data_IF_193709350826
#
_entry.id   IF_193709350826
#
_cell.length_a   1.000
_cell.length_b   1.000
_cell.length_c   1.000
_cell.angle_alpha   90.00
_cell.angle_beta   90.00
_cell.angle_gamma   90.00
#
_symmetry.space_group_name_H-M   'P 1'
#
loop_
_entity.id
_entity.type
_entity.pdbx_description
1 polymer ?
#
# COMPACT_ATOMS: atom_id res chain seq x y z
N UNK A 1 -3.82 -7.19 2.44
CA UNK A 1 -2.90 -5.95 3.51
C UNK A 1 -2.51 -6.01 4.59
N UNK A 2 -1.15 -5.39 4.73
CA UNK A 2 -0.23 -5.88 6.11
C UNK A 2 -1.33 -5.39 7.25
N UNK A 3 -2.41 -6.09 7.89
CA UNK A 3 -3.63 -5.16 8.86
C UNK A 3 -2.66 -4.46 9.85
N UNK A 4 -0.96 -4.58 10.25
CA UNK A 4 -0.51 -3.65 10.94
C UNK A 4 -0.18 -2.59 10.11
N UNK A 5 0.22 -2.60 9.34
CA UNK A 5 0.13 -1.08 8.35
C UNK A 5 -0.56 -0.55 8.22
N UNK A 6 -1.96 -0.87 7.93
CA UNK A 6 -3.37 -0.46 7.88
C UNK A 6 -3.95 0.01 9.41
N UNK A 7 -3.95 -0.27 10.36
CA UNK A 7 -3.89 0.00 11.83
C UNK A 7 -3.09 1.47 11.56
N UNK A 8 -1.73 1.39 11.78
CA UNK A 8 -0.79 2.60 11.71
C UNK A 8 -1.59 3.62 11.16
N UNK A 9 -1.78 3.31 9.39
CA UNK A 9 -2.61 3.86 8.64
C UNK A 9 -3.36 4.95 9.12
N UNK A 10 -4.39 4.49 9.96
CA UNK A 10 -5.71 4.98 10.35
C UNK A 10 -5.02 5.37 11.54
N UNK A 11 -4.44 4.93 12.93
CA UNK A 11 -4.22 6.08 13.90
C UNK A 11 -3.39 7.00 13.61
N UNK A 12 -2.13 7.60 12.42
CA UNK A 12 -1.31 8.39 12.00
C UNK A 12 -2.21 9.24 11.29
N UNK A 13 -3.24 9.22 10.66
CA UNK A 13 -3.74 9.80 9.51
C UNK A 13 -5.77 10.04 9.69
N UNK A 14 -6.10 9.87 11.00
CA UNK A 14 -7.22 9.85 11.60
C UNK A 14 -7.56 10.86 12.29
N UNK A 15 -9.26 11.14 12.09
CA UNK A 15 -9.43 11.96 13.27
C UNK A 15 -9.56 11.81 14.29
N UNK A 16 -9.43 12.32 15.49
CA UNK A 16 -9.11 12.06 17.27
C UNK A 16 -10.93 11.54 17.41
N UNK A 17 -11.51 10.78 16.96
CA UNK A 17 -12.32 10.30 17.65
C UNK A 17 -12.38 9.11 18.52
N UNK A 18 -13.72 8.54 18.44
CA UNK A 18 -13.69 7.39 20.11
C UNK A 18 -13.07 6.51 18.71
N UNK A 19 -12.77 6.11 17.56
CA UNK A 19 -12.28 4.94 16.92
C UNK A 19 -10.49 4.89 16.87
N UNK A 20 -10.15 6.09 17.08
CA UNK A 20 -8.48 6.31 17.40
C UNK A 20 -8.33 6.13 18.70
N UNK A 21 -9.19 6.65 19.67
CA UNK A 21 -8.84 6.45 21.19
C UNK A 21 -8.90 4.68 21.58
N UNK A 22 -10.06 4.21 20.56
CA UNK A 22 -9.76 2.61 20.93
C UNK A 22 -8.61 1.85 20.04
N UNK A 23 -8.56 2.58 19.12
CA UNK A 23 -7.14 1.81 18.31
C UNK A 23 -6.21 1.97 18.83
N UNK A 24 -5.59 3.35 19.61
CA UNK A 24 -4.53 3.55 20.72
C UNK A 24 -4.42 2.48 21.84
N UNK A 25 -5.70 2.09 22.44
CA UNK A 25 -5.80 1.08 23.66
C UNK A 25 -5.03 -0.67 22.64
N UNK A 26 -6.09 -1.08 21.74
CA UNK A 26 -5.13 -2.06 20.78
C UNK A 26 -3.69 -1.45 20.57
N UNK A 27 -3.40 -0.71 20.43
CA UNK A 27 -2.05 -0.53 20.06
C UNK A 27 -0.72 -0.80 21.29
N UNK A 28 -1.90 0.03 22.77
CA UNK A 28 -1.37 -0.58 24.06
C UNK A 28 -1.11 -1.86 25.02
N UNK A 29 -2.22 -2.29 24.62
CA UNK A 29 -2.56 -3.96 24.48
C UNK A 29 -3.18 -4.84 23.85
N UNK A 30 -2.38 -4.92 22.58
CA UNK A 30 -2.86 -6.10 21.57
C UNK A 30 -3.22 -7.36 22.15
N UNK A 31 -2.55 -7.95 22.90
CA UNK A 31 -2.78 -9.40 23.56
C UNK A 31 -4.41 -9.23 24.23
N UNK A 32 -4.63 -8.42 24.95
CA UNK A 32 -6.13 -8.50 25.11
C UNK A 32 -7.10 -8.36 23.91
N UNK A 33 -6.76 -7.85 23.08
CA UNK A 33 -7.22 -7.79 21.67
C UNK A 33 -7.60 -8.99 20.99
N UNK A 34 -6.44 -9.77 20.88
CA UNK A 34 -5.98 -11.22 20.70
C UNK A 34 -7.20 -12.28 21.64
N UNK A 35 -6.99 -12.06 22.97
CA UNK A 35 -7.18 -13.47 23.91
C UNK A 35 -8.61 -13.22 24.52
N UNK A 36 -9.10 -11.86 24.58
CA UNK A 36 -10.45 -11.49 25.18
C UNK A 36 -11.34 -11.59 24.63
N UNK A 37 -12.72 -11.26 25.62
CA UNK A 37 -13.86 -11.68 25.12
C UNK A 37 -14.52 -9.76 24.06
N UNK A 38 -15.30 -9.44 23.21
CA UNK A 38 -15.34 -8.28 23.05
C UNK A 38 -16.22 -7.40 24.21
N UNK A 39 -16.26 -8.02 25.24
CA UNK A 39 -16.91 -7.13 26.45
C UNK A 39 -16.40 -6.78 27.16
N UNK A 40 -14.69 -7.66 27.65
CA UNK A 40 -13.83 -6.88 28.09
C UNK A 40 -12.83 -5.98 27.34
N UNK A 41 -13.00 -6.16 25.82
CA UNK A 41 -12.46 -5.38 25.41
C UNK A 41 -12.95 -3.84 25.35
N UNK A 42 -14.16 -4.15 24.95
CA UNK A 42 -14.93 -2.62 25.53
C UNK A 42 -15.23 -1.69 26.14
N UNK A 43 -14.91 -2.93 27.77
CA UNK A 43 -14.94 -2.19 29.24
C UNK A 43 -13.60 -1.30 29.19
N UNK A 44 -12.49 -2.53 28.78
CA UNK A 44 -10.63 -1.74 28.96
C UNK A 44 -10.87 -0.30 27.67
N UNK A 45 -11.16 -0.22 26.90
CA UNK A 45 -12.12 1.00 26.00
C UNK A 45 -12.37 1.87 26.34
N UNK A 46 -13.54 1.69 27.92
CA UNK A 46 -14.53 2.55 28.00
C UNK A 46 -15.33 2.83 27.13
N UNK A 47 -16.04 2.20 26.16
CA UNK A 47 -16.75 1.75 24.76
C UNK A 47 -17.61 0.69 24.90
N UNK A 48 -18.62 0.68 23.97
CA UNK A 48 -19.83 -0.05 23.80
C UNK A 48 -18.84 -1.31 22.84
N UNK A 49 -19.72 -2.12 23.35
CA UNK A 49 -19.16 -3.28 22.02
C UNK A 49 -19.43 -2.86 20.41
N UNK A 50 -20.52 -2.28 20.06
CA UNK A 50 -20.94 -1.54 19.07
C UNK A 50 -19.88 -0.81 18.27
N UNK A 51 -19.16 -0.37 19.38
CA UNK A 51 -17.99 0.98 18.68
C UNK A 51 -16.98 -0.13 18.42
N UNK A 52 -16.58 -1.07 18.95
CA UNK A 52 -15.67 -2.30 18.77
C UNK A 52 -15.93 -2.58 17.55
N UNK A 53 -16.91 -3.15 16.91
CA UNK A 53 -17.30 -4.21 16.03
C UNK A 53 -17.52 -2.80 14.84
N UNK A 54 -17.94 -1.73 15.14
CA UNK A 54 -17.83 -0.34 13.84
C UNK A 54 -16.44 -0.15 13.50
N UNK A 55 -15.29 0.31 14.78
CA UNK A 55 -13.95 0.20 14.10
C UNK A 55 -13.55 -1.08 13.19
N UNK A 56 -13.64 -2.28 13.66
CA UNK A 56 -13.30 -3.06 12.73
C UNK A 56 -13.85 -2.67 11.70
N UNK A 57 -15.35 -2.94 10.98
CA UNK A 57 -15.79 -2.15 9.25
C UNK A 57 -15.17 -1.21 8.97
N UNK A 58 -15.23 0.24 9.95
CA UNK A 58 -13.91 1.32 9.34
C UNK A 58 -12.41 1.12 8.91
N UNK A 59 -12.05 -0.17 9.97
CA UNK A 59 -11.21 -0.64 8.71
C UNK A 59 -10.66 -1.83 7.67
N UNK A 60 -12.07 -1.82 7.31
CA UNK A 60 -12.22 -2.97 6.66
C UNK A 60 -12.64 -4.32 6.47
N UNK A 61 -12.57 -4.41 7.63
CA UNK A 61 -13.11 -5.95 8.07
C UNK A 61 -14.77 -6.30 7.94
N UNK A 62 -15.03 -7.65 7.82
CA UNK A 62 -16.40 -7.52 7.84
C UNK A 62 -16.96 -7.50 9.10
N UNK A 63 -16.09 -7.78 10.59
CA UNK A 63 -16.76 -7.61 11.69
C UNK A 63 -15.59 -7.64 12.83
N UNK A 64 -15.65 -7.73 13.72
CA UNK A 64 -14.71 -7.78 14.72
C UNK A 64 -13.92 -9.32 15.28
N UNK A 65 -14.52 -10.40 14.74
CA UNK A 65 -13.80 -11.87 14.93
C UNK A 65 -12.83 -11.60 13.52
N UNK A 66 -13.59 -11.41 12.30
CA UNK A 66 -12.35 -11.15 11.36
C UNK A 66 -11.58 -10.33 11.42
N UNK A 67 -11.50 -8.77 12.08
CA UNK A 67 -10.06 -8.24 12.21
C UNK A 67 -9.27 -8.71 13.18
N UNK A 68 -9.84 -9.57 14.03
CA UNK A 68 -9.07 -10.40 15.23
C UNK A 68 -8.41 -11.50 14.61
N UNK A 69 -8.95 -11.92 13.88
CA UNK A 69 -8.33 -13.50 13.58
C UNK A 69 -6.66 -13.15 12.13
N UNK A 70 -7.34 -12.05 12.00
CA UNK A 70 -6.13 -11.15 10.58
C UNK A 70 -4.92 -10.37 11.86
N UNK A 71 -5.47 -9.77 12.66
CA UNK A 71 -4.67 -9.72 13.59
C UNK A 71 -3.89 -10.34 14.20
N UNK A 72 -4.19 -11.70 14.73
CA UNK A 72 -3.81 -12.82 15.00
C UNK A 72 -2.54 -13.50 14.10
N UNK A 73 -3.51 -13.42 13.01
CA UNK A 73 -2.07 -13.72 11.39
C UNK A 73 -0.78 -12.48 11.45
N UNK A 74 -1.33 -11.45 11.44
CA UNK A 74 -0.17 -10.52 10.83
C UNK A 74 0.63 -10.64 12.26
N UNK A 75 0.71 -10.89 13.74
CA UNK A 75 1.36 -10.99 14.82
C UNK A 75 2.07 -12.49 14.98
N UNK A 76 1.11 -13.42 14.34
CA UNK A 76 1.96 -14.37 14.60
C UNK A 76 3.16 -14.89 13.00
N UNK A 77 2.51 -14.25 11.99
CA UNK A 77 3.79 -14.10 10.81
C UNK A 77 4.46 -13.01 10.60
N UNK A 78 4.58 -12.34 12.14
CA UNK A 78 5.37 -10.99 12.17
C UNK A 78 6.27 -11.04 11.38
N UNK A 79 7.50 -11.92 12.00
CA UNK A 79 9.01 -12.58 11.50
C UNK A 79 9.14 -12.58 9.97
N UNK A 80 7.74 -13.21 9.42
CA UNK A 80 7.87 -13.42 7.77
C UNK A 80 7.16 -12.58 7.26
N UNK A 81 6.15 -11.73 7.25
CA UNK A 81 5.94 -10.72 6.43
C UNK A 81 6.72 -9.23 6.78
N UNK A 82 7.41 -9.31 7.77
CA UNK A 82 7.42 -8.01 7.94
C UNK A 82 9.93 -7.43 8.27
N UNK A 83 10.38 -8.98 7.19
CA UNK A 83 11.50 -9.02 6.83
C UNK A 83 11.80 -7.36 6.31
N UNK A 84 12.86 -6.66 6.96
CA UNK A 84 12.97 -5.62 6.35
C UNK A 84 14.08 -6.06 5.04
N UNK A 85 15.06 -7.46 5.14
CA UNK A 85 15.51 -8.09 3.95
C UNK A 85 15.20 -9.82 4.34
N UNK A 86 16.00 -10.63 2.83
CA UNK A 86 16.17 -11.61 2.48
C UNK A 86 17.24 -12.28 4.12
N UNK A 87 16.52 -12.91 5.07
CA UNK A 87 17.61 -13.93 5.89
C UNK A 87 18.06 -12.97 6.97
N UNK A 88 17.16 -11.86 7.25
CA UNK A 88 18.03 -11.17 7.96
C UNK A 88 18.33 -11.53 9.85
N UNK A 89 17.38 -12.80 10.30
CA UNK A 89 17.70 -13.40 11.47
C UNK A 89 18.81 -14.47 11.27
N UNK A 90 19.71 -14.42 9.93
CA UNK A 90 20.74 -15.58 10.15
C UNK A 90 21.87 -14.93 9.89
N UNK A 91 21.77 -13.41 9.60
CA UNK A 91 22.65 -12.80 9.51
C UNK A 91 23.81 -13.02 10.70
N UNK A 92 25.73 -13.46 10.41
CA UNK A 92 26.16 -12.80 11.39
C UNK A 92 26.51 -11.27 12.20
N UNK A 93 26.97 -11.23 13.31
CA UNK A 93 27.01 -10.73 14.27
C UNK A 93 28.37 -9.59 13.24
N UNK A 94 27.73 -8.01 13.00
CA UNK A 94 28.89 -7.41 12.64
C UNK A 94 28.83 -7.29 11.12
N UNK A 95 27.84 -7.98 10.59
CA UNK A 95 28.27 -7.83 9.16
C UNK A 95 26.49 -7.33 8.63
N UNK A 96 26.02 -6.68 9.24
CA UNK A 96 24.18 -5.89 9.40
C UNK A 96 24.32 -5.31 8.08
N UNK A 97 25.61 -3.61 8.16
CA UNK A 97 25.71 -3.02 7.39
C UNK A 97 26.40 -3.23 6.08
N UNK A 98 26.75 -4.06 5.71
CA UNK A 98 27.44 -4.94 4.71
C UNK A 98 26.27 -5.49 3.51
N UNK A 99 25.88 -6.51 4.32
CA UNK A 99 24.82 -7.52 3.61
C UNK A 99 23.12 -6.47 3.68
N UNK A 100 23.54 -5.22 4.28
CA UNK A 100 22.38 -4.42 3.80
C UNK A 100 22.37 -3.61 2.00
N UNK A 101 23.56 -2.75 2.37
CA UNK A 101 24.24 -2.24 1.37
C UNK A 101 24.34 -3.42 0.33
N UNK A 102 24.78 -4.35 0.41
CA UNK A 102 24.92 -5.48 -0.79
C UNK A 102 23.60 -6.08 -1.42
N UNK A 103 22.68 -6.09 -0.68
CA UNK A 103 21.03 -6.22 -0.56
C UNK A 103 20.35 -5.18 -1.78
N UNK A 104 20.67 -3.69 -1.53
CA UNK A 104 20.44 -2.87 -1.68
C UNK A 104 20.63 -2.63 -3.54
N UNK A 105 21.85 -3.24 -3.55
CA UNK A 105 22.90 -2.90 -4.90
C UNK A 105 22.16 -4.03 -5.74
N UNK A 106 21.70 -5.31 -5.36
CA UNK A 106 21.28 -6.21 -5.68
C UNK A 106 20.02 -5.97 -6.66
N UNK A 107 19.23 -5.06 -5.34
CA UNK A 107 17.61 -4.81 -5.68
C UNK A 107 17.74 -3.21 -6.50
N UNK A 108 18.64 -2.87 -6.66
CA UNK A 108 18.63 -1.77 -7.80
C UNK A 108 18.70 -2.28 -9.05
N UNK A 109 19.72 -2.93 -9.20
CA UNK A 109 20.11 -3.76 -10.62
C UNK A 109 19.15 -4.74 -10.85
N UNK A 110 17.82 -5.22 -10.00
CA UNK A 110 16.73 -5.83 -10.88
C UNK A 110 15.77 -4.62 -10.99
N UNK A 111 15.75 -3.62 -10.64
CA UNK A 111 14.75 -2.43 -11.21
C UNK A 111 15.37 -1.64 -12.46
N UNK A 112 16.70 -1.74 -12.57
CA UNK A 112 17.27 -1.39 -13.61
C UNK A 112 17.14 -2.09 -15.15
N UNK A 113 16.73 -3.11 -14.32
CA UNK A 113 16.80 -4.29 -15.73
C UNK A 113 15.15 -4.62 -15.91
N UNK A 114 14.18 -4.28 -15.07
CA UNK A 114 12.86 -4.48 -15.12
C UNK A 114 12.10 -3.01 -15.66
N UNK A 115 12.83 -1.93 -15.84
CA UNK A 115 12.26 -0.80 -16.23
C UNK A 115 12.66 -0.19 -17.57
N UNK A 116 12.08 0.27 -19.07
CA UNK A 116 12.29 0.65 -19.62
C UNK A 116 12.47 2.00 -19.72
N UNK A 117 12.96 2.87 -20.63
CA UNK A 117 12.25 4.46 -20.70
C UNK A 117 10.77 4.01 -21.30
N UNK A 118 10.71 3.14 -22.58
CA UNK A 118 9.38 3.34 -23.05
C UNK A 118 8.47 3.07 -22.13
N UNK A 119 8.61 2.10 -21.18
CA UNK A 119 7.32 2.25 -20.19
C UNK A 119 7.27 3.21 -19.19
N UNK A 120 8.24 3.59 -19.11
CA UNK A 120 8.29 5.19 -17.83
C UNK A 120 7.49 6.23 -19.17
N UNK A 121 7.85 6.25 -20.26
CA UNK A 121 7.27 7.11 -21.33
C UNK A 121 5.24 7.01 -21.56
N UNK A 122 5.08 5.83 -21.13
CA UNK A 122 4.06 5.40 -21.62
C UNK A 122 2.87 5.60 -20.37
N UNK A 123 3.53 5.49 -18.80
CA UNK A 123 2.97 5.67 -18.36
C UNK A 123 2.95 7.21 -18.02
N UNK A 124 3.92 8.10 -18.40
CA UNK A 124 3.80 9.40 -18.05
C UNK A 124 2.20 9.72 -19.04
N UNK A 125 2.29 9.56 -20.11
CA UNK A 125 1.69 9.75 -21.22
C UNK A 125 -0.12 9.32 -20.52
N UNK A 126 -0.31 8.39 -20.18
CA UNK A 126 -1.50 7.60 -19.51
C UNK A 126 -2.17 8.89 -18.18
N UNK A 127 -1.01 9.53 -17.58
CA UNK A 127 -1.24 9.93 -16.38
C UNK A 127 -1.70 11.49 -16.82
N UNK A 128 -0.48 11.92 -18.05
CA UNK A 128 -0.98 13.55 -18.56
C UNK A 128 -2.60 13.12 -19.72
N UNK A 129 -3.02 12.35 -20.39
CA UNK A 129 -4.20 12.05 -20.87
C UNK A 129 -5.47 11.90 -20.31
N UNK A 130 -5.51 11.56 -18.70
CA UNK A 130 -6.41 10.55 -17.94
C UNK A 130 -6.91 12.27 -17.44
N UNK A 131 -8.54 12.37 -17.58
CA UNK A 131 -9.40 13.54 -16.87
C UNK A 131 -8.75 13.44 -15.49
N UNK A 132 -8.50 12.63 -14.77
CA UNK A 132 -8.24 12.73 -13.15
C UNK A 132 -7.23 11.21 -12.90
N UNK A 133 -5.94 11.91 -11.76
CA UNK A 133 -5.33 10.36 -11.48
C UNK A 133 -5.84 10.16 -9.94
N UNK A 134 -5.96 8.96 -9.48
CA UNK A 134 -5.95 8.61 -8.68
C UNK A 134 -4.65 7.58 -8.27
N UNK A 135 -3.95 7.72 -6.95
CA UNK A 135 -2.81 7.31 -6.13
C UNK A 135 -3.24 6.51 -5.14
N UNK A 136 -3.13 5.26 -5.59
CA UNK A 136 -3.42 4.16 -4.58
C UNK A 136 -2.08 3.44 -3.95
N UNK A 137 -1.74 3.56 -2.54
CA UNK A 137 -0.51 2.89 -2.06
C UNK A 137 -1.00 2.56 -0.61
N UNK A 138 0.00 1.45 -0.20
CA UNK A 138 -0.52 0.60 0.97
C UNK A 138 0.45 0.96 2.18
N UNK A 139 1.45 2.41 1.86
CA UNK A 139 2.44 2.78 2.74
C UNK A 139 2.89 3.99 2.31
N UNK A 140 2.71 5.23 2.99
CA UNK A 140 3.21 6.45 2.45
C UNK A 140 4.62 6.70 2.47
N UNK A 141 4.81 7.04 1.15
CA UNK A 141 6.05 7.17 0.70
C UNK A 141 5.88 9.39 0.19
N UNK A 142 7.48 9.66 -0.11
CA UNK A 142 7.67 10.63 -0.63
C UNK A 142 7.66 11.23 -1.85
N UNK A 143 7.73 9.95 -2.49
CA UNK A 143 7.86 9.84 -4.16
C UNK A 143 6.28 9.90 -4.79
N UNK A 144 5.72 9.36 -4.33
CA UNK A 144 3.95 9.85 -4.31
C UNK A 144 3.50 10.96 -4.61
N UNK A 145 4.62 12.12 -3.11
CA UNK A 145 3.97 13.07 -3.47
C UNK A 145 4.29 14.17 -4.13
N UNK A 146 5.92 13.76 -4.64
CA UNK A 146 6.78 14.13 -5.89
C UNK A 146 6.02 14.27 -6.84
N UNK A 147 5.36 13.33 -7.05
CA UNK A 147 4.49 12.64 -8.51
C UNK A 147 3.17 13.60 -8.14
N UNK A 148 2.32 13.72 -7.13
CA UNK A 148 1.07 14.81 -7.20
C UNK A 148 1.39 16.40 -7.47
N UNK A 149 2.69 16.58 -7.21
CA UNK A 149 3.00 17.98 -7.17
C UNK A 149 3.47 18.25 -8.55
N UNK A 150 3.81 17.46 -9.59
CA UNK A 150 4.17 17.60 -11.41
C UNK A 150 3.19 17.11 -11.62
N UNK A 151 1.92 16.58 -11.30
CA UNK A 151 0.54 16.39 -11.72
C UNK A 151 -0.07 17.72 -11.48
N UNK A 152 0.30 18.85 -10.55
CA UNK A 152 -0.99 19.67 -10.18
C UNK A 152 0.19 20.66 -10.86
N UNK A 153 1.31 21.01 -11.18
CA UNK A 153 1.96 21.50 -11.72
C UNK A 153 1.27 21.65 -13.05
N UNK A 154 1.35 20.82 -13.99
CA UNK A 154 0.62 20.08 -15.42
C UNK A 154 -0.89 20.68 -15.36
N UNK A 155 -1.63 21.25 -14.29
CA UNK A 155 -2.69 21.36 -14.39
C UNK A 155 -3.81 19.88 -14.16
N UNK A 156 -3.27 19.09 -13.54
CA UNK A 156 -4.01 17.50 -13.26
C UNK A 156 -4.31 17.90 -11.83
N UNK A 157 -6.05 17.56 -11.92
CA UNK A 157 -6.42 16.93 -9.92
C UNK A 157 -5.52 15.58 -10.45
N UNK A 158 -5.31 15.41 -8.43
CA UNK A 158 -4.93 13.91 -8.68
C UNK A 158 -4.99 13.98 -6.88
N UNK A 159 -5.69 12.75 -6.71
CA UNK A 159 -6.13 12.24 -5.16
C UNK A 159 -4.91 10.74 -4.67
N UNK A 160 -4.50 10.93 -3.58
CA UNK A 160 -3.95 10.31 -3.22
C UNK A 160 -4.97 9.29 -1.74
N UNK A 161 -4.84 7.46 -1.50
CA UNK A 161 -5.09 7.06 -0.61
C UNK A 161 -4.51 6.28 -0.23
N UNK A 162 -4.06 6.42 0.80
CA UNK A 162 -2.89 4.91 1.54
C UNK A 162 -4.10 4.17 2.34
N UNK A 163 -5.28 4.37 2.57
CA UNK A 163 -6.09 3.67 3.33
C UNK A 163 -7.27 2.90 2.36
N UNK A 164 -7.20 1.59 2.81
CA UNK A 164 -7.97 0.62 2.28
C UNK A 164 -9.62 0.71 1.83
N UNK A 165 -9.95 1.57 2.61
CA UNK A 165 -11.79 1.58 2.19
C UNK A 165 -11.75 3.17 1.52
N UNK A 166 -10.73 3.94 1.77
CA UNK A 166 -10.59 5.67 1.34
C UNK A 166 -10.28 4.69 -0.49
N UNK A 167 -9.45 4.18 -0.43
CA UNK A 167 -9.36 3.32 -1.80
C UNK A 167 -10.76 3.07 -2.29
N UNK A 168 -11.15 1.95 -1.53
CA UNK A 168 -12.82 1.54 -1.96
C UNK A 168 -13.52 2.71 -2.75
N UNK A 169 -13.34 3.57 -1.19
CA UNK A 169 -14.64 4.66 -1.63
C UNK A 169 -14.05 5.31 -3.00
N UNK A 170 -12.55 6.08 -3.11
CA UNK A 170 -12.60 6.63 -4.38
C UNK A 170 -12.60 5.61 -5.75
N UNK A 171 -12.72 4.20 -5.80
CA UNK A 171 -12.50 3.88 -6.89
C UNK A 171 -14.32 3.79 -7.53
N UNK A 172 -15.23 3.53 -6.43
CA UNK A 172 -16.71 3.56 -6.80
C UNK A 172 -16.83 5.19 -7.44
N UNK A 173 -15.77 6.07 -7.19
CA UNK A 173 -16.17 7.34 -8.05
C UNK A 173 -15.52 7.78 -9.78
N UNK A 174 -14.72 6.65 -9.77
CA UNK A 174 -13.87 6.36 -11.12
C UNK A 174 -14.81 6.46 -12.24
N UNK A 175 -14.53 7.28 -13.38
CA UNK A 175 -15.12 6.57 -14.61
C UNK A 175 -14.34 6.76 -15.53
N UNK A 176 -14.31 6.32 -16.74
CA UNK A 176 -13.41 5.97 -17.94
C UNK A 176 -12.47 6.93 -18.73
N UNK A 177 -12.74 8.21 -18.01
CA UNK A 177 -11.63 8.94 -18.11
C UNK A 177 -10.37 9.29 -17.44
N UNK A 178 -10.54 8.28 -16.41
CA UNK A 178 -9.92 8.42 -14.84
C UNK A 178 -8.31 7.69 -15.32
N UNK A 179 -7.49 7.53 -15.09
CA UNK A 179 -6.30 6.68 -14.30
C UNK A 179 -6.13 6.71 -12.87
N UNK A 180 -5.99 5.08 -12.46
CA UNK A 180 -5.14 4.28 -11.28
C UNK A 180 -3.80 4.42 -11.54
N UNK A 181 -2.65 4.75 -10.53
CA UNK A 181 -1.73 4.57 -9.81
C UNK A 181 -1.62 3.65 -9.19
N UNK A 182 -1.87 2.15 -8.88
CA UNK A 182 -1.52 1.29 -7.71
C UNK A 182 -0.60 0.89 -7.45
N UNK A 183 -0.08 1.43 -6.41
CA UNK A 183 1.47 0.49 -5.53
C UNK A 183 1.26 -0.58 -4.67
N UNK A 184 1.17 -1.65 -5.06
CA UNK A 184 1.15 -2.86 -4.21
C UNK A 184 2.42 -3.46 -4.42
N UNK A 185 2.90 -3.76 -3.36
CA UNK A 185 3.49 -5.21 -2.80
C UNK A 185 2.86 -6.64 -3.03
N UNK A 186 3.66 -7.05 -3.91
CA UNK A 186 3.33 -8.89 -3.87
C UNK A 186 3.63 -9.42 -2.72
N UNK A 187 2.25 -9.64 -1.64
CA UNK A 187 2.59 -10.18 -0.56
C UNK A 187 1.39 -11.34 -0.09
N UNK A 188 1.99 -11.59 0.59
CA UNK A 188 0.56 -13.13 0.76
C UNK A 188 -0.88 -12.49 1.71
N UNK A 189 -0.63 -11.37 1.67
CA UNK A 189 -1.93 -10.31 1.86
C UNK A 189 -2.18 -9.77 0.69
N UNK A 190 -2.12 -10.01 -0.03
CA UNK A 190 -2.52 -9.32 -1.49
C UNK A 190 -3.78 -9.87 -1.64
N UNK A 191 -4.81 -10.20 -0.96
CA UNK A 191 -6.20 -10.74 -1.53
C UNK A 191 -7.17 -9.33 -1.79
N UNK A 192 -6.55 -8.09 -1.05
CA UNK A 192 -7.47 -6.91 -1.02
C UNK A 192 -7.05 -6.03 -2.33
N UNK A 193 -5.89 -6.00 -3.08
CA UNK A 193 -5.94 -5.71 -4.83
C UNK A 193 -6.73 -5.94 -5.41
N UNK A 194 -7.41 -7.20 -5.44
CA UNK A 194 -8.40 -8.30 -5.93
C UNK A 194 -9.79 -7.18 -5.91
N UNK A 195 -10.27 -7.02 -5.45
CA UNK A 195 -11.44 -6.40 -5.04
C UNK A 195 -11.12 -4.68 -5.80
N UNK A 196 -10.37 -3.98 -5.51
CA UNK A 196 -9.99 -3.03 -6.00
C UNK A 196 -9.74 -2.58 -7.24
N UNK A 197 -8.95 -3.59 -8.20
CA UNK A 197 -8.98 -4.33 -9.60
C UNK A 197 -10.49 -4.18 -10.05
N UNK A 198 -10.99 -5.13 -9.22
CA UNK A 198 -12.63 -5.29 -10.05
C UNK A 198 -13.33 -3.65 -10.15
N UNK A 199 -13.16 -3.27 -8.86
CA UNK A 199 -13.91 -1.59 -8.90
C UNK A 199 -13.52 -0.88 -10.20
N UNK A 200 -11.99 -0.91 -10.10
CA UNK A 200 -11.66 0.27 -11.52
C UNK A 200 -11.67 -0.73 -12.70
N UNK A 201 -12.11 -1.64 -12.88
CA UNK A 201 -12.40 -2.38 -14.51
C UNK A 201 -13.91 -2.14 -14.67
N UNK A 202 -14.50 -2.40 -13.04
CA UNK A 202 -16.22 -2.41 -13.48
C UNK A 202 -16.69 -1.00 -13.75
N UNK A 203 -15.49 -0.03 -13.63
CA UNK A 203 -16.03 1.44 -14.03
C UNK A 203 -15.10 2.02 -14.72
N UNK A 204 -14.57 1.26 -15.76
CA UNK A 204 -13.54 1.29 -17.37
C UNK A 204 -12.83 2.28 -16.87
N UNK A 205 -11.76 3.07 -16.04
CA UNK A 205 -10.52 3.68 -15.74
C UNK A 205 -9.81 2.71 -15.95
N UNK A 206 -8.58 3.29 -16.72
CA UNK A 206 -7.05 2.70 -16.97
C UNK A 206 -7.25 2.37 -15.47
N UNK A 207 -5.89 1.46 -15.46
CA UNK A 207 -5.06 1.24 -14.23
C UNK A 207 -3.61 0.58 -14.72
N UNK A 208 -3.02 1.05 -13.52
CA UNK A 208 -1.51 1.42 -13.76
C UNK A 208 -0.66 0.35 -12.49
N UNK A 209 -0.25 -0.56 -12.08
CA UNK A 209 0.11 -1.21 -11.35
C UNK A 209 1.79 -1.31 -11.17
N UNK A 210 2.82 -0.68 -10.13
CA UNK A 210 3.52 -0.79 -9.74
C UNK A 210 4.32 -1.80 -8.61
N UNK A 211 4.78 -2.77 -8.88
CA UNK A 211 4.57 -4.12 -8.00
C UNK A 211 6.37 -4.97 -8.01
N UNK A 212 6.39 -5.21 -6.89
CA UNK A 212 8.04 -6.06 -6.79
C UNK A 212 7.96 -8.05 -6.74
N UNK A 213 6.75 -7.95 -7.85
CA UNK A 213 6.77 -9.42 -8.39
C UNK A 213 6.33 -9.23 -10.00
N UNK A 214 7.23 -9.81 -10.17
CA UNK A 214 6.96 -10.60 -11.83
C UNK A 214 5.95 -11.46 -12.38
N UNK A 215 5.55 -12.54 -10.96
CA UNK A 215 4.77 -13.57 -10.98
C UNK A 215 3.33 -13.29 -10.14
N UNK A 216 3.26 -11.60 -9.86
CA UNK A 216 1.70 -11.20 -9.66
C UNK A 216 0.89 -12.03 -9.97
N UNK A 217 -0.38 -12.66 -9.23
CA UNK A 217 -1.65 -12.72 -9.25
C UNK A 217 -2.74 -11.38 -10.33
N UNK A 218 -1.81 -10.03 -9.92
CA UNK A 218 -2.54 -8.98 -10.21
C UNK A 218 -1.83 -8.33 -11.54
N UNK A 219 -0.97 -8.92 -12.15
CA UNK A 219 -0.70 -8.76 -13.90
C UNK A 219 -1.07 -8.19 -14.45
N UNK A 220 -2.77 -9.73 -14.64
CA UNK A 220 -3.55 -9.92 -15.25
C UNK A 220 -4.58 -9.55 -15.63
N UNK A 221 -5.08 -8.34 -14.25
CA UNK A 221 -6.05 -7.76 -14.00
C UNK A 221 -6.21 -5.96 -14.46
N UNK A 222 -4.85 -5.56 -14.69
CA UNK A 222 -4.57 -3.93 -14.83
C UNK A 222 -4.17 -3.74 -16.54
N UNK A 223 -4.32 -2.61 -16.60
CA UNK A 223 -4.02 -2.34 -18.22
C UNK A 223 -2.71 -2.22 -18.58
N UNK A 224 -2.03 -1.46 -17.41
CA UNK A 224 -0.45 -1.87 -17.67
C UNK A 224 0.27 -2.15 -15.96
N UNK A 225 1.23 -2.40 -16.44
CA UNK A 225 2.46 -3.19 -15.05
C UNK A 225 3.67 -2.53 -15.31
N UNK A 226 4.34 -2.45 -13.61
CA UNK A 226 5.86 -2.57 -13.95
C UNK A 226 6.13 -3.13 -13.04
N UNK A 227 6.98 -4.43 -13.25
CA UNK A 227 7.38 -5.39 -11.87
C UNK A 227 8.48 -5.26 -11.95
N UNK A 228 8.99 -5.60 -11.00
CA UNK A 228 10.65 -6.13 -11.08
C UNK A 228 10.52 -7.43 -10.05
N UNK A 229 11.39 -8.43 -9.75
CA UNK A 229 11.62 -9.16 -8.72
C UNK A 229 12.15 -9.05 -7.72
N UNK A 230 11.49 -9.21 -6.91
CA UNK A 230 11.86 -8.66 -5.25
C UNK A 230 11.79 -9.96 -4.81
N UNK A 231 11.72 -9.42 -3.53
CA UNK A 231 12.37 -11.14 -2.66
C UNK A 231 11.01 -11.12 -1.44
N UNK A 232 9.76 -10.22 -1.72
CA UNK A 232 8.94 -9.90 -0.52
C UNK A 232 9.20 -9.29 0.93
N UNK A 233 10.19 -8.54 0.65
CA UNK A 233 10.85 -7.95 2.03
C UNK A 233 10.41 -6.24 1.58
N UNK A 234 10.36 -5.44 3.03
CA UNK A 234 9.87 -4.00 3.12
C UNK A 234 11.23 -3.00 2.63
N UNK A 235 12.14 -3.95 2.21
CA UNK A 235 13.03 -3.18 1.32
C UNK A 235 12.49 -3.24 -0.03
N UNK A 236 11.86 -3.69 -0.94
CA UNK A 236 11.26 -3.65 -2.09
C UNK A 236 10.42 -2.41 -2.38
N UNK A 237 10.06 -1.68 -1.16
CA UNK A 237 9.34 -0.71 -1.28
C UNK A 237 10.36 0.24 -1.97
N UNK A 238 11.74 0.60 -1.68
CA UNK A 238 12.62 1.32 -2.44
C UNK A 238 12.56 0.81 -3.70
N UNK A 239 12.81 -0.60 -4.37
CA UNK A 239 12.46 -0.31 -5.60
C UNK A 239 11.01 0.08 -5.98
N UNK A 240 10.40 0.05 -6.02
CA UNK A 240 8.76 0.88 -6.53
C UNK A 240 9.14 2.33 -6.57
N UNK A 241 9.36 2.63 -5.18
CA UNK A 241 9.63 4.47 -5.46
C UNK A 241 10.53 4.79 -6.16
N UNK A 242 11.66 4.28 -6.45
CA UNK A 242 12.51 4.40 -7.61
C UNK A 242 12.08 4.32 -8.80
N UNK A 243 11.10 3.18 -9.18
CA UNK A 243 9.83 3.78 -10.18
C UNK A 243 9.43 4.71 -10.78
N UNK A 244 8.37 4.75 -9.53
CA UNK A 244 7.68 6.24 -9.08
C UNK A 244 8.47 6.90 -9.39
N UNK A 245 10.08 7.65 -8.86
CA UNK A 245 10.52 8.57 -8.95
C UNK A 245 10.53 8.81 -10.42
N UNK A 246 11.28 7.64 -11.26
CA UNK A 246 11.49 7.86 -12.47
C UNK A 246 10.38 8.19 -13.23
N UNK A 247 9.08 8.08 -13.15
CA UNK A 247 7.55 8.14 -13.59
C UNK A 247 7.38 9.97 -13.76
N UNK A 248 7.58 9.67 -12.25
CA UNK A 248 7.72 11.45 -11.60
C UNK A 248 8.56 12.62 -12.62
N UNK A 249 9.99 11.69 -12.46
CA UNK A 249 10.61 13.17 -13.51
C UNK A 249 10.73 12.93 -14.70
N UNK A 250 9.97 11.66 -15.44
CA UNK A 250 10.02 11.93 -17.07
C UNK A 250 8.78 12.85 -16.98
N UNK A 251 7.56 12.95 -16.46
CA UNK A 251 6.55 13.15 -16.28
C UNK A 251 6.64 15.08 -16.21
N UNK A 252 7.19 15.07 -15.08
CA UNK A 252 8.26 16.47 -15.12
C UNK A 252 8.60 17.04 -16.72
N UNK A 253 10.14 16.49 -16.89
CA UNK A 253 10.37 16.95 -18.33
C UNK A 253 9.92 17.14 -19.31
N UNK A 254 8.07 16.01 -19.43
CA UNK A 254 7.80 15.90 -20.65
C UNK A 254 6.80 17.44 -20.85
N UNK A 255 6.12 17.17 -19.10
CA UNK A 255 4.63 18.40 -18.98
C UNK A 255 4.48 19.28 -18.36
N UNK A 256 5.68 19.60 -17.75
CA UNK A 256 5.90 20.63 -16.77
C UNK A 256 7.20 21.79 -17.09
N UNK A 257 8.07 21.08 -17.78
CA UNK A 257 9.07 21.94 -17.92
C UNK A 257 9.10 22.23 -19.67
#
# INVERSE_FOLDING_TARGET
MNTLANLFAYYNNGEQDVYHFVLGKILENTELFLQGSIYEIADYCSASTATISRLAQKLGYKNFSDFRHNLFDARHYFRYNNQVMPNESKLPEGELPQNYFKYLRDMIGRVEVAVTEQDIDHVADMLHNAAHVRIFTFNTGYTEVGLQINLLMSGKESLRCDRFMDQITAAKKLDAEDVVLIMAPDCSDALDIIPLAQIVQEKGAQSILVTNSTHSVHLGRVDFSIAFDGNNTNMDLWGMYMIVDLISLRYRKKYVE
#
